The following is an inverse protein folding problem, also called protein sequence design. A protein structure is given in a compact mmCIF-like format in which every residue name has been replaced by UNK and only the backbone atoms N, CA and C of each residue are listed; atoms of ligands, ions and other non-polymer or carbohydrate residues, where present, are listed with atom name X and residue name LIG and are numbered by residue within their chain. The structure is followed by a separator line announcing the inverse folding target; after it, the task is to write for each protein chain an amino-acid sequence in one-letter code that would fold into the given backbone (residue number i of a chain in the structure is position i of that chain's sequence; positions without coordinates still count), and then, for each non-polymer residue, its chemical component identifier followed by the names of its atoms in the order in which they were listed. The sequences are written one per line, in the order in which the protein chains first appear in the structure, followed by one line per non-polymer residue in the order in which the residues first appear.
data_IF_093755581885
#
_entry.id   IF_093755581885
#
_cell.length_a   1.000
_cell.length_b   1.000
_cell.length_c   1.000
_cell.angle_alpha   90.00
_cell.angle_beta   90.00
_cell.angle_gamma   90.00
#
_symmetry.space_group_name_H-M   'P 1'
#
loop_
_entity.id
_entity.type
_entity.pdbx_description
1 polymer ?
#
# COMPACT_ATOMS: atom_id res chain seq x y z
N UNK A 1 26.97 57.59 -41.51
CA UNK A 1 28.33 56.83 -40.58
C UNK A 1 26.91 56.61 -39.37
N UNK A 2 26.01 57.53 -38.27
CA UNK A 2 25.58 57.66 -37.47
C UNK A 2 24.34 56.28 -37.33
N UNK A 3 23.68 56.08 -38.51
CA UNK A 3 21.96 55.70 -38.30
C UNK A 3 22.17 53.80 -38.89
N UNK A 4 24.24 53.74 -39.33
CA UNK A 4 23.92 52.43 -38.88
C UNK A 4 24.82 51.37 -37.18
N UNK A 5 25.15 52.34 -36.48
CA UNK A 5 25.91 52.02 -35.59
C UNK A 5 24.37 52.53 -34.85
N UNK A 6 22.97 52.85 -34.49
CA UNK A 6 21.85 52.78 -33.65
C UNK A 6 21.01 51.62 -34.21
N UNK A 7 21.19 50.78 -35.44
CA UNK A 7 20.55 49.84 -35.53
C UNK A 7 21.05 48.91 -34.74
N UNK A 8 22.72 48.35 -35.28
CA UNK A 8 23.30 47.54 -34.77
C UNK A 8 23.50 47.67 -32.70
N UNK A 9 23.51 48.46 -32.57
CA UNK A 9 22.53 48.66 -30.82
C UNK A 9 21.18 48.23 -30.13
N UNK A 10 20.27 48.43 -31.19
CA UNK A 10 19.28 48.14 -31.09
C UNK A 10 19.01 46.75 -30.77
N UNK A 11 19.66 45.89 -32.06
CA UNK A 11 19.13 44.58 -32.48
C UNK A 11 19.91 43.77 -31.22
N UNK A 12 21.18 44.52 -31.15
CA UNK A 12 22.07 43.65 -29.74
C UNK A 12 21.46 43.70 -28.37
N UNK A 13 20.76 45.01 -27.97
CA UNK A 13 20.11 45.24 -26.95
C UNK A 13 18.67 44.05 -26.91
N UNK A 14 18.04 43.82 -28.18
CA UNK A 14 16.41 43.05 -28.12
C UNK A 14 17.20 41.45 -28.32
N UNK A 15 18.57 40.87 -28.99
CA UNK A 15 18.68 39.88 -28.33
C UNK A 15 19.55 39.45 -26.71
N UNK A 16 19.58 40.29 -26.24
CA UNK A 16 19.73 40.30 -24.96
C UNK A 16 19.46 40.45 -24.07
N UNK A 17 17.83 40.32 -24.40
CA UNK A 17 16.31 40.11 -23.48
C UNK A 17 15.60 39.33 -23.74
N UNK A 18 16.03 38.54 -24.83
CA UNK A 18 15.35 36.76 -25.12
C UNK A 18 15.91 36.08 -24.75
N UNK A 19 17.08 36.06 -23.93
CA UNK A 19 17.83 34.98 -23.66
C UNK A 19 17.54 34.49 -22.55
N UNK A 20 17.34 35.05 -20.92
CA UNK A 20 16.80 34.25 -20.22
C UNK A 20 15.39 33.75 -19.54
N UNK A 21 14.93 34.02 -20.96
CA UNK A 21 13.18 33.16 -20.85
C UNK A 21 12.96 31.25 -21.08
N UNK A 22 14.23 30.83 -21.59
CA UNK A 22 14.38 29.68 -22.11
C UNK A 22 15.18 28.62 -21.00
N UNK A 23 15.54 29.38 -19.82
CA UNK A 23 15.99 28.40 -19.00
C UNK A 23 15.38 29.12 -17.16
N UNK A 24 13.94 28.67 -17.41
CA UNK A 24 13.41 28.37 -16.12
C UNK A 24 13.77 26.53 -16.10
N UNK A 25 14.73 26.06 -16.02
CA UNK A 25 14.81 25.09 -15.58
C UNK A 25 13.57 24.65 -14.68
N UNK A 26 12.95 23.86 -14.36
CA UNK A 26 11.82 23.04 -13.64
C UNK A 26 13.24 22.55 -12.99
N UNK A 27 13.36 23.37 -11.97
CA UNK A 27 14.05 22.55 -10.96
C UNK A 27 13.05 21.79 -9.93
N UNK A 28 13.09 20.68 -10.26
CA UNK A 28 12.71 19.59 -9.71
C UNK A 28 13.20 19.56 -8.55
N UNK A 29 11.96 20.21 -7.65
CA UNK A 29 12.68 20.30 -5.89
C UNK A 29 12.62 19.15 -5.63
N UNK A 30 14.12 18.61 -5.54
CA UNK A 30 14.44 17.67 -5.20
C UNK A 30 13.49 17.06 -3.73
N UNK A 31 13.00 16.21 -3.88
CA UNK A 31 12.03 15.82 -2.50
C UNK A 31 12.78 15.78 -1.20
N UNK A 32 11.96 16.92 -0.87
CA UNK A 32 12.63 16.85 0.89
C UNK A 32 12.43 15.77 1.72
N UNK A 33 13.75 14.69 1.88
CA UNK A 33 13.57 13.61 2.85
C UNK A 33 12.85 13.63 3.57
N UNK A 34 12.14 12.83 3.94
CA UNK A 34 11.08 12.88 5.41
C UNK A 34 12.08 12.95 6.38
N UNK A 35 11.62 13.89 7.64
CA UNK A 35 12.52 13.96 8.69
C UNK A 35 11.27 13.98 9.84
N UNK A 36 11.48 13.42 10.85
CA UNK A 36 10.79 13.43 11.90
C UNK A 36 11.14 14.95 12.74
N UNK A 37 10.11 15.67 12.76
CA UNK A 37 9.80 16.91 13.09
C UNK A 37 9.75 16.89 14.96
N UNK A 38 10.20 17.71 15.46
CA UNK A 38 10.17 17.95 16.87
C UNK A 38 9.83 16.74 17.49
N UNK A 39 10.82 15.68 17.22
CA UNK A 39 11.13 14.24 17.70
C UNK A 39 10.87 14.51 19.40
N UNK A 40 10.52 13.18 19.80
CA UNK A 40 9.95 13.13 21.48
C UNK A 40 10.70 11.89 22.19
N UNK A 41 11.73 11.88 22.10
CA UNK A 41 12.62 11.39 22.69
C UNK A 41 12.37 10.65 23.95
N UNK A 42 11.75 11.78 24.84
CA UNK A 42 10.85 10.67 25.83
C UNK A 42 10.19 9.46 25.77
N UNK A 43 9.34 9.41 24.79
CA UNK A 43 8.20 8.70 24.31
C UNK A 43 8.72 7.53 23.39
N UNK A 44 9.86 7.89 23.11
CA UNK A 44 10.47 7.08 21.84
C UNK A 44 11.88 7.57 21.51
N UNK A 45 12.77 6.95 22.71
CA UNK A 45 14.41 7.19 23.07
C UNK A 45 14.79 7.14 22.07
N UNK A 46 14.53 6.44 20.83
CA UNK A 46 15.35 5.71 19.70
C UNK A 46 15.36 6.69 18.34
N UNK A 47 13.98 7.05 18.46
CA UNK A 47 13.64 7.52 17.05
C UNK A 47 13.18 8.91 17.13
N UNK A 48 12.47 9.49 18.28
CA UNK A 48 11.62 10.32 19.09
C UNK A 48 10.51 10.06 18.03
N UNK A 49 9.75 9.06 17.48
CA UNK A 49 8.84 9.30 16.61
C UNK A 49 7.78 8.49 17.63
N UNK A 50 6.17 9.37 17.11
CA UNK A 50 5.34 8.90 17.94
C UNK A 50 3.88 8.89 17.07
N UNK A 51 2.96 8.90 17.48
CA UNK A 51 1.48 8.33 16.62
C UNK A 51 1.61 9.39 14.95
N UNK A 52 1.70 10.85 15.78
CA UNK A 52 1.64 11.83 14.86
C UNK A 52 2.58 11.80 13.78
N UNK A 53 4.26 11.69 14.27
CA UNK A 53 5.51 11.18 12.79
C UNK A 53 4.52 10.28 12.11
N UNK A 54 4.16 9.05 12.84
CA UNK A 54 3.50 8.20 11.81
C UNK A 54 2.18 8.65 10.53
N UNK A 55 1.19 9.16 11.17
CA UNK A 55 0.73 10.27 10.36
C UNK A 55 1.50 10.90 8.99
N UNK A 56 1.92 11.65 9.50
CA UNK A 56 3.33 12.51 9.00
C UNK A 56 3.32 11.97 7.68
N UNK A 57 4.14 10.65 7.90
CA UNK A 57 5.22 9.94 7.05
C UNK A 57 3.99 8.90 5.87
N UNK A 58 2.49 8.92 6.72
CA UNK A 58 1.93 8.11 5.89
C UNK A 58 1.31 9.52 4.58
N UNK A 59 0.84 10.62 4.94
CA UNK A 59 0.76 11.98 4.11
C UNK A 59 1.91 11.62 3.61
N UNK A 60 2.90 11.89 3.85
CA UNK A 60 4.27 12.05 3.21
C UNK A 60 4.28 11.66 1.55
N UNK A 61 3.94 9.94 1.82
CA UNK A 61 3.76 8.87 1.00
C UNK A 61 2.84 9.47 -0.09
N UNK A 62 1.44 9.25 0.70
CA UNK A 62 0.31 9.53 -0.27
C UNK A 62 0.48 11.27 -1.10
N UNK A 63 1.11 11.59 -0.35
CA UNK A 63 1.38 13.35 -1.31
C UNK A 63 2.22 12.98 -2.86
N UNK A 64 3.24 11.99 -2.45
CA UNK A 64 3.76 11.61 -3.62
C UNK A 64 2.63 11.19 -4.73
N UNK A 65 1.81 10.05 -4.18
CA UNK A 65 0.63 9.72 -5.39
C UNK A 65 -0.22 10.38 -5.77
N UNK A 66 -0.39 11.52 -4.77
CA UNK A 66 -1.75 12.70 -5.34
C UNK A 66 -0.83 13.61 -6.48
N UNK A 67 0.19 13.77 -6.38
CA UNK A 67 1.11 14.70 -7.46
C UNK A 67 0.28 14.46 -8.59
N UNK A 68 0.36 12.80 -8.98
CA UNK A 68 -0.41 12.62 -10.32
C UNK A 68 -1.72 12.61 -10.50
N UNK A 69 -2.33 13.00 -9.44
CA UNK A 69 -4.17 13.56 -9.70
C UNK A 69 -4.28 14.88 -9.87
N UNK A 70 -4.67 15.20 -10.69
CA UNK A 70 -5.25 16.63 -11.10
C UNK A 70 -7.02 16.80 -11.09
N UNK A 71 -8.00 15.46 -11.39
CA UNK A 71 -9.31 15.08 -11.66
C UNK A 71 -9.50 13.74 -10.83
N UNK A 72 -10.91 13.77 -10.36
CA UNK A 72 -11.15 12.88 -9.64
C UNK A 72 -11.03 11.16 -11.10
N UNK A 73 -10.90 11.64 -12.00
CA UNK A 73 -10.86 10.66 -13.65
C UNK A 73 -9.73 9.84 -13.68
N UNK A 74 -8.75 10.89 -12.70
CA UNK A 74 -6.85 10.49 -13.26
C UNK A 74 -6.77 9.17 -12.64
N UNK A 75 -6.05 8.38 -13.03
CA UNK A 75 -5.80 7.20 -12.71
C UNK A 75 -4.40 6.73 -11.55
N UNK A 76 -4.43 6.49 -10.51
CA UNK A 76 -3.59 5.90 -9.67
C UNK A 76 -2.23 5.00 -10.32
N UNK A 77 -1.87 6.06 -11.48
CA UNK A 77 -0.54 5.03 -12.40
C UNK A 77 0.65 6.12 -12.55
N UNK A 78 1.81 5.45 -12.31
CA UNK A 78 3.16 6.17 -11.91
C UNK A 78 3.97 5.88 -12.96
N UNK A 79 5.20 7.07 -13.15
CA UNK A 79 5.74 6.98 -14.44
C UNK A 79 6.94 5.44 -14.42
N UNK A 80 7.27 4.76 -15.21
CA UNK A 80 8.10 3.67 -15.42
C UNK A 80 9.62 4.06 -15.02
N UNK A 81 9.89 3.60 -13.87
CA UNK A 81 11.15 3.66 -13.59
C UNK A 81 12.52 3.28 -14.37
N UNK A 82 11.83 1.81 -14.90
CA UNK A 82 12.84 1.01 -15.53
C UNK A 82 12.45 -0.21 -16.73
N UNK A 83 12.52 0.11 -18.31
CA UNK A 83 12.05 0.32 -19.24
C UNK A 83 11.48 -1.44 -19.54
N UNK A 84 12.37 -2.66 -18.41
CA UNK A 84 12.00 -3.83 -18.96
C UNK A 84 11.13 -4.41 -17.41
N UNK A 85 10.76 -3.55 -16.90
CA UNK A 85 9.78 -3.83 -15.64
C UNK A 85 8.27 -3.79 -16.14
N UNK A 86 7.40 -4.24 -14.70
CA UNK A 86 6.11 -4.35 -15.13
C UNK A 86 5.81 -2.61 -14.55
N UNK A 87 4.35 -2.32 -15.58
CA UNK A 87 3.41 -3.54 -17.01
C UNK A 87 4.58 -3.28 -17.94
N UNK A 88 4.97 -4.53 -19.04
CA UNK A 88 5.66 -5.20 -19.81
C UNK A 88 4.82 -4.69 -21.31
N UNK A 89 3.61 -4.85 -21.07
CA UNK A 89 2.55 -5.02 -21.67
C UNK A 89 1.38 -4.30 -22.01
N UNK A 90 0.54 -3.83 -23.03
CA UNK A 90 -0.44 -3.34 -22.45
C UNK A 90 -1.91 -3.86 -22.20
N UNK A 91 -1.55 -5.26 -22.08
CA UNK A 91 -2.44 -5.43 -21.48
C UNK A 91 -2.57 -5.68 -19.67
N UNK A 92 -1.28 -5.16 -19.06
CA UNK A 92 -0.73 -5.19 -18.06
C UNK A 92 -1.18 -3.42 -17.43
N UNK A 93 -1.41 -2.87 -18.23
CA UNK A 93 -1.43 -1.26 -17.56
C UNK A 93 -2.83 -1.47 -16.72
N UNK A 94 -4.46 -2.35 -17.41
CA UNK A 94 -5.65 -1.94 -16.12
C UNK A 94 -5.24 -3.02 -15.17
N UNK A 95 -4.43 -3.67 -14.38
CA UNK A 95 -4.06 -4.11 -13.45
C UNK A 95 -3.52 -3.26 -12.77
N UNK A 96 -1.96 -2.74 -13.36
CA UNK A 96 -1.35 -1.60 -12.85
C UNK A 96 -1.74 -0.16 -12.43
N UNK A 97 -2.89 0.14 -12.97
CA UNK A 97 -3.73 1.15 -12.55
C UNK A 97 -4.31 0.85 -11.33
N UNK A 98 -4.87 -0.20 -11.25
CA UNK A 98 -5.75 -1.08 -10.07
C UNK A 98 -4.74 -1.26 -8.98
N UNK A 99 -3.54 -1.65 -9.19
CA UNK A 99 -2.39 -1.79 -8.37
C UNK A 99 -2.40 -0.56 -7.08
N UNK A 100 -2.00 0.46 -7.86
CA UNK A 100 -2.10 1.91 -7.65
C UNK A 100 -2.87 2.13 -6.86
N UNK A 101 -4.15 2.03 -7.36
CA UNK A 101 -5.69 2.46 -6.57
C UNK A 101 -5.44 1.90 -5.26
N UNK A 102 -5.19 0.45 -5.10
CA UNK A 102 -5.47 -0.20 -3.90
C UNK A 102 -4.93 -0.31 -3.26
N UNK A 103 -3.65 -0.20 -3.67
CA UNK A 103 -2.10 0.38 -2.30
C UNK A 103 -1.58 1.57 -1.83
N UNK A 104 -2.58 2.27 -2.55
CA UNK A 104 -2.33 4.17 -2.11
C UNK A 104 -3.55 3.54 -1.14
N UNK A 105 -4.58 3.34 -1.40
CA UNK A 105 -5.76 3.28 -0.47
C UNK A 105 -5.35 2.32 1.08
N UNK A 106 -4.45 2.09 0.96
CA UNK A 106 -4.05 1.56 2.20
C UNK A 106 -3.36 2.27 3.18
N UNK A 107 -2.68 3.49 2.89
CA UNK A 107 -2.27 4.28 3.30
C UNK A 107 -3.19 5.20 3.55
N UNK A 108 -4.23 5.67 2.91
CA UNK A 108 -4.92 6.88 3.00
C UNK A 108 -6.57 6.40 4.03
N UNK A 109 -6.86 5.15 3.58
CA UNK A 109 -7.72 4.59 4.59
C UNK A 109 -7.56 4.61 5.59
N UNK A 110 -6.88 4.78 6.87
CA UNK A 110 -6.55 4.80 8.23
C UNK A 110 -5.91 6.17 8.45
N UNK A 111 -5.89 7.25 7.42
CA UNK A 111 -5.68 8.98 7.37
C UNK A 111 -7.14 9.09 7.20
N UNK A 112 -7.99 8.76 6.15
CA UNK A 112 -9.17 9.57 6.35
C UNK A 112 -10.52 8.71 7.74
N UNK A 113 -10.02 7.90 8.31
CA UNK A 113 -11.00 7.66 8.91
C UNK A 113 -10.62 8.52 10.35
N UNK A 114 -9.58 9.13 10.74
CA UNK A 114 -9.02 10.30 11.46
C UNK A 114 -9.54 11.48 11.09
N UNK A 115 -9.41 11.79 9.62
CA UNK A 115 -9.62 13.33 8.76
C UNK A 115 -10.31 12.74 7.62
N UNK A 116 -11.57 12.64 7.57
CA UNK A 116 -12.32 12.67 6.66
C UNK A 116 -12.76 13.93 5.27
N UNK A 117 -11.72 14.60 6.28
CA UNK A 117 -11.74 16.09 5.21
C UNK A 117 -10.34 16.16 4.50
N UNK A 118 -9.31 15.32 4.85
CA UNK A 118 -8.31 15.49 4.03
C UNK A 118 -8.03 15.59 2.63
N UNK A 119 -7.14 16.91 2.20
CA UNK A 119 -7.13 17.47 1.12
C UNK A 119 -5.47 17.08 0.68
N UNK A 120 -5.01 16.27 -0.70
CA UNK A 120 -4.09 16.37 -1.17
C UNK A 120 -4.30 16.45 -2.51
N UNK A 121 -2.85 17.86 -2.84
CA UNK A 121 -2.86 18.42 -4.56
C UNK A 121 -4.58 19.06 -5.20
N UNK A 122 -4.71 19.97 -3.74
CA UNK A 122 -6.16 20.42 -4.30
C UNK A 122 -7.50 19.36 -4.50
N UNK A 123 -7.21 18.09 -4.47
CA UNK A 123 -8.55 16.95 -4.11
C UNK A 123 -8.82 16.78 -3.08
N UNK A 124 -10.15 16.68 -2.80
CA UNK A 124 -10.40 15.79 -1.40
C UNK A 124 -10.15 14.21 -1.59
N UNK A 125 -9.61 13.85 -1.01
CA UNK A 125 -9.47 12.52 -0.71
C UNK A 125 -9.95 11.24 -0.87
N UNK A 126 -10.60 11.64 0.12
CA UNK A 126 -12.34 10.33 -0.05
C UNK A 126 -13.07 10.38 -0.97
N UNK A 127 -13.28 11.68 -1.60
CA UNK A 127 -13.77 12.20 -2.99
C UNK A 127 -13.28 10.95 -3.98
N UNK A 128 -12.03 11.59 -4.06
CA UNK A 128 -11.13 10.55 -5.11
C UNK A 128 -11.21 9.11 -5.33
N UNK A 129 -11.13 8.54 -3.83
CA UNK A 129 -11.44 7.59 -3.83
C UNK A 129 -12.52 6.58 -3.79
N UNK A 130 -14.07 7.44 -3.36
CA UNK A 130 -15.55 7.05 -3.48
C UNK A 130 -15.27 7.19 -4.99
N UNK A 131 -15.17 7.92 -5.92
CA UNK A 131 -15.04 8.13 -7.30
C UNK A 131 -14.68 7.10 -8.22
N UNK A 132 -13.41 6.63 -7.94
CA UNK A 132 -12.33 5.77 -8.40
C UNK A 132 -13.33 3.85 -8.11
N UNK A 133 -13.94 4.16 -6.76
CA UNK A 133 -14.28 2.98 -6.26
C UNK A 133 -15.61 2.24 -6.84
N UNK A 134 -16.53 3.38 -7.53
CA UNK A 134 -17.42 3.44 -7.88
C UNK A 134 -17.12 2.94 -10.06
N UNK A 135 -16.42 3.57 -10.02
CA UNK A 135 -15.83 3.60 -11.47
C UNK A 135 -15.17 1.74 -11.72
N UNK A 136 -14.92 1.34 -10.60
CA UNK A 136 -14.46 -0.13 -10.93
C UNK A 136 -15.84 -0.94 -11.57
N UNK A 137 -16.71 -0.99 -11.48
CA UNK A 137 -18.23 -1.39 -11.89
C UNK A 137 -18.91 -0.75 -12.80
N UNK A 138 -18.66 0.47 -13.29
CA UNK A 138 -19.09 1.58 -14.47
C UNK A 138 -18.27 0.92 -15.97
N UNK A 139 -18.75 0.53 -17.03
CA UNK A 139 -18.36 0.12 -17.90
C UNK A 139 -17.42 1.74 -18.65
N UNK A 140 -18.22 3.14 -18.40
CA UNK A 140 -17.49 4.11 -18.98
C UNK A 140 -16.88 4.91 -18.48
N UNK A 141 -16.10 4.13 -17.17
CA UNK A 141 -15.59 4.69 -16.10
C UNK A 141 -13.87 4.27 -16.66
N UNK A 142 -12.70 4.63 -16.47
CA UNK A 142 -11.49 4.58 -16.85
C UNK A 142 -10.71 3.27 -15.91
N UNK A 143 -11.71 4.12 -14.47
CA UNK A 143 -11.12 2.53 -13.67
C UNK A 143 -11.76 1.09 -13.80
N UNK A 144 -12.87 1.10 -15.07
CA UNK A 144 -13.47 -0.12 -15.69
C UNK A 144 -12.99 -1.24 -15.05
N UNK A 145 -13.17 -2.25 -14.29
CA UNK A 145 -12.85 -3.69 -13.89
C UNK A 145 -13.93 -4.75 -14.51
N UNK A 146 -14.18 -5.42 -15.57
CA UNK A 146 -14.85 -6.28 -16.16
C UNK A 146 -15.27 -7.89 -14.96
N UNK A 147 -16.54 -8.11 -15.50
CA UNK A 147 -16.45 -9.18 -14.41
C UNK A 147 -15.55 -10.53 -14.57
N UNK A 148 -14.80 -11.45 -13.90
CA UNK A 148 -14.17 -12.60 -13.66
C UNK A 148 -14.00 -12.89 -14.92
N UNK A 149 -13.24 -13.76 -15.74
CA UNK A 149 -13.22 -14.26 -16.63
C UNK A 149 -12.15 -15.25 -16.77
N UNK A 150 -11.86 -16.53 -17.00
CA UNK A 150 -10.67 -17.68 -16.77
C UNK A 150 -9.93 -17.79 -15.18
N UNK A 151 -8.87 -17.79 -15.25
CA UNK A 151 -7.99 -18.35 -14.16
C UNK A 151 -7.84 -17.29 -12.70
N UNK A 152 -6.83 -17.57 -11.85
CA UNK A 152 -6.15 -16.83 -11.31
C UNK A 152 -6.00 -15.39 -11.82
N UNK A 153 -5.96 -14.14 -11.15
CA UNK A 153 -6.09 -12.93 -11.86
C UNK A 153 -5.15 -12.27 -10.59
N UNK A 154 -4.15 -11.00 -10.79
CA UNK A 154 -4.00 -10.33 -10.03
C UNK A 154 -5.05 -9.38 -9.36
N UNK A 155 -6.02 -9.03 -10.58
CA UNK A 155 -6.97 -8.06 -9.94
C UNK A 155 -8.06 -8.54 -8.81
N UNK A 156 -8.15 -9.74 -8.61
CA UNK A 156 -8.29 -10.51 -7.49
C UNK A 156 -7.93 -9.85 -6.01
N UNK A 157 -6.61 -9.81 -6.35
CA UNK A 157 -5.87 -9.57 -5.07
C UNK A 157 -5.81 -8.03 -4.60
N UNK A 158 -5.93 -7.22 -5.59
CA UNK A 158 -6.43 -5.63 -5.46
C UNK A 158 -7.76 -5.52 -5.13
N UNK A 159 -8.75 -6.08 -5.61
CA UNK A 159 -10.04 -5.91 -4.73
C UNK A 159 -10.07 -6.55 -3.34
N UNK A 160 -9.29 -7.64 -2.82
CA UNK A 160 -9.28 -8.23 -1.83
C UNK A 160 -8.72 -6.48 -1.11
N UNK A 161 -7.50 -6.56 -1.11
CA UNK A 161 -6.95 -4.88 -0.88
C UNK A 161 -8.06 -3.97 -0.55
N UNK A 162 -9.04 -3.78 -1.44
CA UNK A 162 -9.50 -2.82 -1.37
C UNK A 162 -11.12 -2.92 -0.63
N UNK A 163 -11.02 -4.07 -0.20
CA UNK A 163 -12.14 -4.71 0.66
C UNK A 163 -11.96 -4.30 2.39
N UNK A 164 -10.26 -4.78 2.32
CA UNK A 164 -9.54 -4.16 3.52
C UNK A 164 -9.66 -2.72 4.18
N UNK A 165 -9.39 -1.56 3.30
CA UNK A 165 -9.46 -0.43 3.09
C UNK A 165 -10.95 0.21 3.77
N UNK A 166 -11.77 -0.58 2.44
CA UNK A 166 -13.12 -0.17 2.68
C UNK A 166 -13.94 -0.31 4.06
N UNK A 167 -13.52 -1.27 4.60
CA UNK A 167 -13.75 -1.81 5.66
C UNK A 167 -13.06 -1.31 7.20
N UNK A 168 -12.01 -0.56 6.62
CA UNK A 168 -11.41 -0.17 7.41
C UNK A 168 -11.64 1.76 7.50
N UNK A 169 -12.24 2.38 6.88
CA UNK A 169 -12.70 3.50 6.82
C UNK A 169 -14.40 3.47 6.23
N UNK A 170 -14.48 2.59 6.59
CA UNK A 170 -16.21 2.10 6.09
C UNK A 170 -17.48 3.20 5.86
N UNK A 171 -17.34 3.94 7.22
CA UNK A 171 -18.19 5.29 7.41
C UNK A 171 -17.88 6.31 6.08
N UNK A 172 -16.63 6.55 5.83
CA UNK A 172 -16.32 7.09 4.44
C UNK A 172 -15.85 6.82 3.31
N UNK A 173 -15.83 5.23 3.31
CA UNK A 173 -15.59 4.77 1.69
C UNK A 173 -16.47 4.08 1.11
N UNK A 174 -17.61 3.49 1.95
CA UNK A 174 -18.57 2.81 1.35
C UNK A 174 -20.19 2.77 2.15
N UNK A 175 -19.89 3.51 3.12
CA UNK A 175 -21.13 3.80 3.61
C UNK A 175 -21.97 4.92 2.81
N UNK A 176 -21.05 6.08 2.58
CA UNK A 176 -21.64 6.84 1.46
C UNK A 176 -21.96 6.55 0.10
N UNK A 177 -21.83 5.72 -0.38
CA UNK A 177 -22.43 5.05 -1.53
C UNK A 177 -23.66 4.46 -1.95
N UNK A 178 -24.70 4.85 -3.27
CA UNK A 178 -26.02 4.23 -2.85
C UNK A 178 -25.92 2.83 -3.19
N UNK A 179 -26.86 2.24 -2.69
CA UNK A 179 -27.44 1.15 -2.94
C UNK A 179 -26.91 0.63 -4.36
N UNK A 180 -27.58 0.83 -5.09
CA UNK A 180 -26.96 0.45 -6.67
C UNK A 180 -25.71 0.92 -6.61
N UNK A 181 -24.69 1.31 -6.50
CA UNK A 181 -23.14 1.49 -6.63
C UNK A 181 -22.57 0.01 -5.60
N UNK A 182 -23.31 0.13 -4.32
CA UNK A 182 -22.53 -1.25 -3.77
C UNK A 182 -23.10 -2.60 -4.12
N UNK A 183 -24.24 -2.56 -4.87
CA UNK A 183 -24.48 -3.35 -5.63
C UNK A 183 -23.40 -4.07 -6.70
N UNK A 184 -23.49 -3.01 -7.34
CA UNK A 184 -22.69 -2.95 -8.31
C UNK A 184 -20.73 -3.40 -8.26
N UNK A 185 -20.71 -2.85 -7.51
CA UNK A 185 -19.16 -2.75 -7.15
C UNK A 185 -18.80 -4.29 -6.06
N UNK A 186 -20.01 -4.29 -5.71
CA UNK A 186 -20.11 -5.92 -4.75
C UNK A 186 -20.25 -6.97 -5.65
N UNK A 187 -20.93 -7.11 -6.77
CA UNK A 187 -21.49 -7.93 -7.94
C UNK A 187 -19.56 -8.42 -8.59
N UNK A 188 -18.96 -7.14 -9.10
CA UNK A 188 -17.86 -7.07 -9.49
C UNK A 188 -16.83 -8.16 -8.20
N UNK A 189 -17.00 -7.47 -7.12
CA UNK A 189 -15.47 -8.19 -6.27
C UNK A 189 -15.99 -9.71 -6.07
N UNK A 190 -17.40 -9.91 -6.07
CA UNK A 190 -18.01 -11.33 -6.02
C UNK A 190 -17.26 -12.30 -7.19
N UNK A 191 -17.55 -11.66 -8.02
CA UNK A 191 -16.73 -12.80 -9.40
C UNK A 191 -15.64 -13.03 -9.30
N UNK A 192 -15.06 -12.21 -8.51
CA UNK A 192 -13.08 -12.52 -8.24
C UNK A 192 -13.35 -13.39 -6.54
N UNK A 193 -13.81 -12.79 -5.70
CA UNK A 193 -13.69 -13.57 -4.52
C UNK A 193 -14.43 -14.89 -4.30
N UNK A 194 -15.04 -14.54 -5.52
CA UNK A 194 -15.98 -16.85 -5.37
C UNK A 194 -15.09 -17.31 -6.38
N UNK A 195 -14.01 -16.61 -7.14
CA UNK A 195 -13.19 -17.16 -7.99
C UNK A 195 -11.96 -17.83 -8.15
N UNK A 196 -11.33 -18.73 -8.84
CA UNK A 196 -10.13 -19.58 -8.42
C UNK A 196 -9.16 -18.57 -8.11
N UNK A 197 -8.32 -19.08 -7.05
CA UNK A 197 -6.83 -18.28 -6.67
C UNK A 197 -5.31 -19.62 -6.76
N UNK A 198 -4.32 -18.81 -7.02
CA UNK A 198 -3.04 -19.44 -6.37
C UNK A 198 -3.61 -20.14 -4.99
N UNK A 199 -2.82 -21.61 -4.74
CA UNK A 199 -2.58 -22.59 -3.17
C UNK A 199 -1.42 -21.46 -2.60
N UNK A 200 -1.19 -20.46 -1.87
CA UNK A 200 -0.49 -19.32 -1.25
C UNK A 200 -1.27 -18.32 -0.40
N UNK A 201 -0.82 -17.41 -0.40
CA UNK A 201 -1.43 -16.49 0.59
C UNK A 201 -2.45 -15.37 -0.21
N UNK A 202 -2.48 -15.99 -2.21
CA UNK A 202 -3.24 -15.00 -2.35
C UNK A 202 -5.04 -15.30 -2.08
N UNK A 203 -5.12 -16.55 -1.21
CA UNK A 203 -5.89 -17.46 -0.82
C UNK A 203 -6.95 -16.19 0.18
N UNK A 204 -6.45 -15.31 0.91
CA UNK A 204 -6.87 -13.97 1.42
C UNK A 204 -7.74 -12.97 0.99
N UNK A 205 -7.14 -12.77 -0.24
CA UNK A 205 -7.79 -11.87 -0.99
C UNK A 205 -9.35 -12.14 -1.29
N UNK A 206 -9.30 -13.72 -1.58
CA UNK A 206 -10.70 -14.26 -2.13
C UNK A 206 -11.57 -13.87 -0.50
N UNK A 207 -10.84 -14.55 0.71
CA UNK A 207 -11.09 -14.14 2.21
C UNK A 207 -11.83 -13.12 2.39
N UNK A 208 -11.23 -11.91 2.09
CA UNK A 208 -11.18 -10.84 2.62
C UNK A 208 -12.65 -9.97 1.68
N UNK A 209 -12.59 -10.51 0.41
CA UNK A 209 -13.79 -9.90 -0.34
C UNK A 209 -15.11 -10.97 0.32
N UNK A 210 -14.90 -12.54 0.19
CA UNK A 210 -15.86 -12.50 1.16
C UNK A 210 -16.52 -12.38 2.11
N UNK A 211 -15.34 -12.02 3.25
CA UNK A 211 -15.92 -11.58 4.39
C UNK A 211 -16.22 -10.05 4.55
N UNK A 212 -15.57 -9.39 3.52
CA UNK A 212 -16.33 -7.87 3.91
C UNK A 212 -17.99 -8.05 3.23
N UNK A 213 -18.35 -8.86 1.78
CA UNK A 213 -19.25 -9.10 1.48
C UNK A 213 -20.30 -9.24 1.96
N UNK A 214 -20.04 -10.61 3.01
CA UNK A 214 -20.67 -11.08 3.73
C UNK A 214 -21.04 -9.90 5.31
N UNK A 215 -20.11 -9.41 5.48
CA UNK A 215 -20.37 -8.41 6.84
C UNK A 215 -21.15 -7.14 6.30
N UNK A 216 -21.10 -6.84 5.45
CA UNK A 216 -22.24 -5.98 4.14
C UNK A 216 -23.85 -6.77 4.15
N UNK A 217 -24.01 -7.79 4.35
CA UNK A 217 -24.84 -8.31 4.08
C UNK A 217 -25.53 -8.91 2.55
N UNK A 218 -24.13 -9.35 2.06
CA UNK A 218 -24.68 -10.03 0.73
C UNK A 218 -24.74 -11.35 1.05
N UNK A 219 -25.40 -12.51 0.06
CA UNK A 219 -25.07 -13.75 0.16
C UNK A 219 -23.28 -13.92 -0.55
N UNK A 220 -22.81 -14.99 -0.22
CA UNK A 220 -21.25 -15.15 -0.20
C UNK A 220 -21.43 -16.61 -0.26
N UNK A 221 -19.87 -17.70 -0.97
CA UNK A 221 -20.05 -19.08 -0.73
C UNK A 221 -19.47 -19.69 0.75
N UNK A 222 -19.99 -19.08 1.45
CA UNK A 222 -19.02 -19.54 2.75
C UNK A 222 -18.69 -20.87 3.09
N UNK A 223 -18.84 -21.51 2.45
CA UNK A 223 -17.94 -23.19 2.49
C UNK A 223 -16.47 -22.70 1.92
N UNK A 224 -16.65 -22.08 0.64
CA UNK A 224 -15.09 -21.63 -0.01
C UNK A 224 -14.86 -20.35 0.82
N UNK A 225 -15.44 -19.66 1.59
CA UNK A 225 -14.36 -19.12 2.27
C UNK A 225 -14.30 -19.43 3.78
N UNK A 226 -14.60 -20.89 3.99
CA UNK A 226 -13.93 -21.55 5.70
C UNK A 226 -13.17 -22.16 4.86
N UNK A 227 -13.01 -23.21 3.57
CA UNK A 227 -12.10 -23.94 3.15
C UNK A 227 -10.71 -22.72 2.52
N UNK A 228 -11.04 -21.73 2.25
CA UNK A 228 -9.57 -21.09 2.07
C UNK A 228 -9.41 -20.62 4.14
N UNK A 229 -9.68 -19.71 4.46
CA UNK A 229 -9.41 -19.84 5.95
C UNK A 229 -8.38 -21.48 6.77
N UNK A 230 -8.89 -22.89 6.41
CA UNK A 230 -8.66 -23.92 6.74
C UNK A 230 -7.54 -24.04 6.29
N UNK A 231 -7.32 -23.95 4.43
CA UNK A 231 -5.53 -24.11 3.86
C UNK A 231 -4.71 -23.11 4.19
N UNK A 232 -5.55 -21.58 4.57
CA UNK A 232 -4.11 -21.19 5.00
C UNK A 232 -3.58 -21.47 6.33
N UNK A 233 -4.42 -21.90 7.25
CA UNK A 233 -4.10 -22.02 8.68
C UNK A 233 -3.20 -23.62 8.87
N UNK A 234 -3.45 -24.22 7.67
CA UNK A 234 -2.55 -25.57 7.16
C UNK A 234 -1.55 -25.32 6.89
N UNK A 235 -0.70 -24.01 6.58
CA UNK A 235 0.73 -24.05 6.40
C UNK A 235 1.45 -23.01 7.62
N UNK A 236 0.48 -23.37 8.69
CA UNK A 236 1.60 -23.05 9.66
C UNK A 236 2.55 -24.01 9.95
N UNK A 237 3.74 -23.92 10.24
CA UNK A 237 4.87 -24.60 10.59
C UNK A 237 5.26 -24.42 12.21
N UNK A 238 4.66 -23.94 13.15
CA UNK A 238 5.06 -23.43 14.55
C UNK A 238 6.13 -22.08 14.47
N UNK A 239 5.92 -21.38 16.11
CA UNK A 239 6.58 -20.49 16.05
C UNK A 239 6.75 -18.81 15.82
N UNK A 240 5.26 -18.85 15.35
CA UNK A 240 4.63 -18.07 14.03
C UNK A 240 5.18 -18.18 12.46
N UNK A 241 5.63 -18.99 12.42
CA UNK A 241 5.89 -19.08 10.91
C UNK A 241 5.24 -19.49 9.78
N UNK A 242 4.68 -19.26 8.85
CA UNK A 242 4.05 -20.31 7.46
C UNK A 242 5.21 -20.49 6.65
N UNK A 243 4.46 -21.21 5.92
CA UNK A 243 5.28 -21.86 4.32
C UNK A 243 4.28 -21.26 3.59
N UNK A 244 5.25 -20.22 2.73
CA UNK A 244 4.08 -19.65 1.35
C UNK A 244 4.89 -20.27 0.50
N UNK A 245 4.36 -21.43 -0.50
CA UNK A 245 4.82 -22.02 -1.35
C UNK A 245 5.62 -22.16 -2.31
N UNK A 246 6.81 -22.94 -1.96
CA UNK A 246 7.82 -23.63 -1.19
C UNK A 246 8.52 -22.66 -0.05
N UNK A 247 8.58 -21.36 0.00
CA UNK A 247 9.30 -20.79 0.79
C UNK A 247 8.92 -20.66 2.15
N UNK A 248 10.07 -20.18 3.07
CA UNK A 248 10.28 -19.66 4.37
C UNK A 248 11.05 -17.95 3.72
N UNK A 249 10.38 -17.01 4.23
CA UNK A 249 10.79 -15.84 3.99
C UNK A 249 9.81 -14.70 4.38
N UNK A 250 10.20 -13.43 4.33
CA UNK A 250 9.41 -12.59 4.78
C UNK A 250 7.74 -12.45 4.38
N UNK A 251 7.03 -13.56 3.42
CA UNK A 251 5.68 -13.44 2.89
C UNK A 251 5.22 -14.31 4.89
N UNK A 252 6.20 -14.77 5.19
CA UNK A 252 5.60 -15.38 6.52
C UNK A 252 4.84 -14.51 7.52
N UNK A 253 5.98 -12.80 7.39
CA UNK A 253 5.78 -12.06 8.53
C UNK A 253 4.67 -10.81 7.60
N UNK A 254 4.84 -10.27 6.26
CA UNK A 254 4.15 -9.32 5.63
C UNK A 254 2.72 -9.98 4.92
N UNK A 255 2.38 -11.27 4.60
CA UNK A 255 1.48 -11.79 4.23
C UNK A 255 0.63 -12.84 5.52
N UNK A 256 0.41 -14.15 6.35
CA UNK A 256 0.17 -14.54 6.75
C UNK A 256 -0.18 -14.12 8.03
N UNK A 257 1.19 -13.35 8.79
CA UNK A 257 1.09 -12.52 10.28
C UNK A 257 0.96 -11.23 10.50
N UNK A 258 0.25 -10.82 8.81
CA UNK A 258 0.01 -9.44 8.83
C UNK A 258 -2.27 -9.60 8.04
N UNK A 259 -2.03 -10.17 7.06
CA UNK A 259 -3.72 -10.63 7.07
C UNK A 259 -4.27 -11.51 7.83
N UNK A 260 -3.77 -12.93 8.02
CA UNK A 260 -4.43 -13.32 9.00
C UNK A 260 -5.08 -12.67 10.18
N UNK A 261 -4.29 -11.73 11.31
CA UNK A 261 -4.58 -11.16 12.06
C UNK A 261 -5.52 -10.14 11.74
N UNK A 262 -5.30 -9.32 10.52
CA UNK A 262 -6.10 -8.27 10.09
C UNK A 262 -7.54 -9.10 9.78
N UNK A 263 -7.48 -10.14 9.29
CA UNK A 263 -8.84 -10.58 9.16
C UNK A 263 -9.57 -11.26 10.46
N UNK A 264 -8.65 -11.35 11.31
CA UNK A 264 -9.48 -12.21 12.70
C UNK A 264 -10.12 -11.33 13.27
N UNK A 265 -9.18 -9.94 13.72
CA UNK A 265 -9.99 -8.41 14.14
C UNK A 265 -10.96 -7.70 13.29
N UNK A 266 -11.28 -7.85 11.88
CA UNK A 266 -11.93 -6.90 11.65
C UNK A 266 -13.63 -8.30 10.97
N UNK A 267 -13.44 -9.37 10.95
CA UNK A 267 -14.16 -10.11 10.44
C UNK A 267 -14.44 -11.27 11.45
N UNK A 268 -13.41 -12.06 11.81
CA UNK A 268 -13.16 -13.55 12.07
C UNK A 268 -13.41 -13.90 13.38
N UNK A 269 -13.73 -12.68 14.28
CA UNK A 269 -14.19 -12.71 15.63
C UNK A 269 -15.56 -12.83 15.56
N UNK A 270 -16.54 -12.25 14.44
CA UNK A 270 -18.04 -12.48 14.30
C UNK A 270 -17.63 -13.83 13.03
N UNK A 271 -17.50 -14.17 12.69
CA UNK A 271 -17.63 -14.83 11.62
C UNK A 271 -17.58 -16.12 11.80
N UNK A 272 -16.28 -16.31 11.93
CA UNK A 272 -15.73 -17.73 12.57
C UNK A 272 -14.55 -17.36 13.16
N UNK A 273 -15.36 -17.65 14.49
CA UNK A 273 -14.36 -16.96 16.07
C UNK A 273 -12.82 -17.83 16.60
N UNK A 274 -13.07 -19.88 16.07
CA UNK A 274 -12.52 -20.66 16.38
C UNK A 274 -10.99 -20.47 15.42
N UNK A 275 -10.84 -19.82 14.07
CA UNK A 275 -10.36 -19.89 12.83
C UNK A 275 -9.20 -18.58 13.35
N UNK A 276 -10.24 -17.33 13.87
CA UNK A 276 -9.85 -16.04 14.15
C UNK A 276 -9.05 -16.14 15.67
N UNK A 277 -9.09 -17.26 16.48
CA UNK A 277 -8.87 -17.60 17.36
C UNK A 277 -6.91 -17.57 17.06
N UNK A 278 -6.92 -19.06 16.21
CA UNK A 278 -6.01 -19.66 15.80
C UNK A 278 -4.79 -18.84 14.84
N UNK A 279 -5.64 -17.99 13.98
CA UNK A 279 -4.33 -16.49 13.75
C UNK A 279 -3.87 -15.65 14.40
N UNK A 280 -4.79 -15.51 16.05
CA UNK A 280 -4.09 -14.53 16.33
C UNK A 280 -3.11 -15.21 17.50
N UNK A 281 -3.44 -16.16 18.13
CA UNK A 281 -2.14 -17.05 18.76
C UNK A 281 -1.36 -17.52 18.16
N UNK A 282 -1.26 -17.90 16.70
CA UNK A 282 0.11 -18.17 15.89
C UNK A 282 0.61 -16.70 15.79
N UNK A 283 -0.13 -15.41 15.37
CA UNK A 283 0.72 -14.47 15.92
C UNK A 283 1.21 -14.19 17.05
N UNK A 284 0.79 -14.24 18.28
CA UNK A 284 1.78 -14.56 19.42
C UNK A 284 3.09 -15.45 18.92
N UNK A 285 2.89 -15.89 19.41
CA UNK A 285 3.74 -17.23 18.65
C UNK A 285 5.22 -16.34 18.29
N UNK A 286 5.17 -15.72 16.93
CA UNK A 286 5.75 -14.92 15.89
C UNK A 286 6.31 -13.77 16.96
N UNK A 287 5.53 -13.10 18.08
CA UNK A 287 6.27 -11.94 18.43
C UNK A 287 7.12 -12.36 19.48
N UNK A 288 7.26 -13.42 19.37
CA UNK A 288 8.24 -13.76 21.16
C UNK A 288 9.42 -14.05 19.80
N UNK A 289 9.45 -14.35 19.01
CA UNK A 289 10.95 -14.82 18.33
C UNK A 289 10.91 -13.80 16.57
N UNK A 290 10.35 -13.07 16.43
CA UNK A 290 10.45 -12.28 14.89
C UNK A 290 11.47 -11.02 15.40
N UNK A 291 11.38 -10.35 16.91
CA UNK A 291 11.75 -8.63 16.79
C UNK A 291 13.49 -9.30 16.89
N UNK A 292 13.97 -10.68 17.12
CA UNK A 292 15.10 -11.07 16.77
C UNK A 292 15.86 -10.95 15.61
N UNK A 293 15.17 -10.95 14.36
CA UNK A 293 15.48 -10.63 13.09
C UNK A 293 16.18 -9.17 12.58
N UNK A 294 15.69 -8.08 13.46
CA UNK A 294 16.01 -6.84 13.44
C UNK A 294 17.27 -6.67 13.83
N UNK A 295 17.91 -6.13 13.67
CA UNK A 295 19.23 -5.30 14.07
C UNK A 295 19.70 -4.13 15.48
N UNK A 296 20.26 -4.36 16.18
CA UNK A 296 20.06 -3.89 17.10
C UNK A 296 19.76 -2.37 16.93
N UNK A 297 19.56 -1.27 16.02
CA UNK A 297 18.98 -0.08 15.60
C UNK A 297 17.73 -0.57 15.15
N UNK A 298 17.19 -1.43 15.43
CA UNK A 298 16.22 -1.56 14.96
C UNK A 298 15.38 -2.02 13.46
N UNK A 299 16.46 -1.74 11.95
CA UNK A 299 16.39 -2.18 11.00
C UNK A 299 16.62 -3.62 10.50
N UNK A 300 15.69 -3.39 9.42
CA UNK A 300 15.36 -4.66 8.72
C UNK A 300 16.34 -5.31 7.76
N UNK A 301 16.71 -6.93 7.76
CA UNK A 301 17.88 -7.11 6.65
C UNK A 301 17.13 -7.42 4.95
N UNK A 302 17.95 -7.48 4.18
CA UNK A 302 17.84 -8.09 2.69
C UNK A 302 17.52 -9.83 2.85
N UNK A 303 16.27 -10.59 3.32
CA UNK A 303 16.03 -11.51 2.98
C UNK A 303 14.56 -12.30 2.43
N UNK A 304 14.90 -13.20 1.66
CA UNK A 304 14.09 -13.74 0.32
C UNK A 304 13.72 -12.72 -0.43
N UNK A 305 12.54 -13.44 -1.22
CA UNK A 305 11.71 -12.64 -2.27
C UNK A 305 11.07 -11.02 -1.76
N UNK A 306 10.47 -10.36 -2.85
CA UNK A 306 10.13 -8.92 -2.92
C UNK A 306 10.22 -8.38 -2.05
N UNK A 307 11.77 -8.19 -1.51
CA UNK A 307 12.12 -7.34 -0.02
C UNK A 307 11.92 -5.63 -0.47
N UNK A 308 11.34 -5.56 -1.56
CA UNK A 308 11.25 -4.08 -2.35
C UNK A 308 9.57 -3.49 -1.16
N UNK A 309 8.84 -4.33 -0.78
CA UNK A 309 7.89 -4.53 0.23
C UNK A 309 8.39 -3.80 1.98
N UNK A 310 9.90 -3.90 1.86
CA UNK A 310 10.56 -3.24 3.19
C UNK A 310 10.05 -2.92 4.28
N UNK A 311 9.40 -2.01 4.69
CA UNK A 311 9.03 -1.49 6.23
C UNK A 311 7.81 -2.30 6.26
N UNK A 312 7.29 -3.22 5.39
CA UNK A 312 6.08 -4.08 5.83
C UNK A 312 6.56 -5.23 6.30
N UNK A 313 7.89 -5.34 6.47
CA UNK A 313 8.27 -6.48 7.81
C UNK A 313 7.87 -6.28 9.10
N UNK A 314 7.64 -4.83 9.50
CA UNK A 314 7.58 -4.73 10.92
C UNK A 314 5.88 -4.96 10.93
N UNK A 315 5.12 -5.04 9.72
CA UNK A 315 3.15 -5.11 10.01
C UNK A 315 3.02 -6.44 11.34
N UNK A 316 3.62 -7.52 11.17
CA UNK A 316 3.34 -8.29 12.24
C UNK A 316 3.34 -7.70 13.27
N UNK A 317 4.32 -7.05 13.79
CA UNK A 317 4.48 -6.25 15.11
C UNK A 317 3.56 -4.78 15.58
N UNK A 318 3.61 -4.26 14.17
CA UNK A 318 2.47 -2.78 14.53
C UNK A 318 0.97 -3.52 14.69
N UNK A 319 0.74 -4.58 14.32
CA UNK A 319 -0.93 -5.52 14.63
C UNK A 319 -0.88 -5.82 16.06
N UNK A 320 0.50 -6.02 16.91
CA UNK A 320 0.18 -6.54 18.01
C UNK A 320 -0.43 -5.81 19.20
N UNK A 321 -0.97 -4.62 18.71
CA UNK A 321 -1.89 -3.78 19.91
C UNK A 321 -3.25 -4.48 20.24
N UNK A 322 -3.86 -5.01 19.41
CA UNK A 322 -4.91 -5.82 19.40
C UNK A 322 -4.76 -6.83 20.22
N UNK A 323 -3.69 -7.63 20.92
CA UNK A 323 -3.47 -8.55 21.79
C UNK A 323 -2.69 -7.30 23.15
N UNK A 324 -3.33 -7.47 24.27
CA UNK A 324 -2.65 -6.50 25.62
C UNK A 324 -1.96 -7.60 26.57
N UNK A 325 -1.12 -8.47 25.60
CA UNK A 325 -0.11 -9.30 26.12
C UNK A 325 0.57 -8.48 27.44
N UNK A 326 1.08 -9.04 28.80
CA UNK A 326 1.87 -8.68 29.84
C UNK A 326 3.48 -8.61 28.96
N UNK A 327 3.47 -10.20 28.35
CA UNK A 327 4.35 -10.48 28.14
C UNK A 327 5.53 -9.92 26.81
N UNK A 328 5.00 -9.06 25.94
CA UNK A 328 5.59 -8.10 25.02
C UNK A 328 6.11 -6.88 25.43
N UNK A 329 7.15 -6.85 24.78
CA UNK A 329 8.24 -5.83 25.01
C UNK A 329 7.85 -4.61 23.82
N UNK A 330 6.50 -4.26 23.90
CA UNK A 330 6.07 -3.13 22.94
C UNK A 330 7.12 -1.73 23.13
N UNK A 331 7.98 -1.38 24.03
CA UNK A 331 9.01 -0.30 23.62
C UNK A 331 10.31 -0.68 22.75
N UNK A 332 10.57 -2.35 22.69
CA UNK A 332 11.05 -2.98 21.54
C UNK A 332 10.44 -3.04 19.73
N UNK A 333 9.60 -3.29 19.94
CA UNK A 333 9.05 -3.63 18.88
C UNK A 333 8.31 -1.99 18.38
N UNK A 334 8.08 -0.90 18.88
CA UNK A 334 8.03 0.18 18.74
C UNK A 334 8.99 0.92 17.96
N UNK A 335 10.42 0.85 19.05
CA UNK A 335 11.69 0.82 18.32
C UNK A 335 12.20 0.17 17.00
N UNK A 336 11.86 -1.30 16.64
CA UNK A 336 12.05 -1.82 15.42
C UNK A 336 10.91 -1.14 14.43
N UNK A 337 10.04 -1.19 14.66
CA UNK A 337 9.07 -0.49 13.65
C UNK A 337 9.82 0.57 13.00
N UNK A 338 9.40 1.89 13.92
CA UNK A 338 10.36 3.44 13.52
C UNK A 338 11.28 2.87 13.25
N UNK A 339 12.30 2.11 13.53
CA UNK A 339 13.83 2.32 12.98
C UNK A 339 13.69 1.65 11.80
N UNK A 340 12.97 0.75 11.35
CA UNK A 340 13.11 0.05 9.65
C UNK A 340 12.10 1.31 8.97
N UNK A 341 10.87 1.68 9.62
CA UNK A 341 10.09 3.07 8.54
C UNK A 341 11.48 3.79 8.60
N UNK A 342 12.26 4.57 9.27
CA UNK A 342 13.01 5.74 8.92
C UNK A 342 14.04 5.07 8.36
N UNK A 343 14.63 3.58 8.20
CA UNK A 343 15.72 3.20 7.23
C UNK A 343 15.76 3.54 5.75
N UNK A 344 14.05 3.38 5.46
CA UNK A 344 14.00 3.87 4.28
C UNK A 344 13.33 5.48 3.83
N UNK A 345 12.52 6.20 4.81
CA UNK A 345 12.27 7.51 4.20
C UNK A 345 13.15 8.40 4.22
N UNK A 346 14.22 7.88 4.93
CA UNK A 346 15.64 9.57 5.12
C UNK A 346 16.54 8.75 4.41
N UNK A 347 16.24 7.35 3.73
CA UNK A 347 16.88 7.69 2.44
C UNK A 347 16.76 8.62 1.12
N UNK A 348 17.60 9.42 0.34
CA UNK A 348 17.20 10.24 -0.20
C UNK A 348 17.43 9.72 -2.05
N UNK A 349 17.66 8.00 -1.58
CA UNK A 349 16.88 7.56 -2.92
C UNK A 349 15.80 6.43 -2.79
N UNK A 350 15.03 6.65 -1.83
CA UNK A 350 13.87 5.73 -1.60
C UNK A 350 12.83 6.31 -2.45
N UNK A 351 12.12 7.47 -2.46
CA UNK A 351 11.55 8.00 -3.72
C UNK A 351 12.26 8.45 -5.13
N UNK A 352 11.42 8.58 -6.18
CA UNK A 352 11.77 9.09 -7.21
C UNK A 352 10.61 9.03 -8.47
N UNK A 353 10.52 10.52 -8.34
CA UNK A 353 9.09 11.36 -8.62
C UNK A 353 8.18 11.18 -7.65
N UNK A 354 8.06 11.39 -6.58
CA UNK A 354 6.96 11.08 -5.57
C UNK A 354 6.87 9.74 -4.76
N UNK A 355 7.10 8.94 -5.86
CA UNK A 355 6.96 7.38 -5.60
C UNK A 355 7.94 6.39 -4.97
N UNK A 356 7.80 5.63 -4.42
CA UNK A 356 8.79 4.45 -4.12
C UNK A 356 9.76 3.99 -5.33
N UNK A 357 11.76 4.07 -4.98
CA UNK A 357 11.83 3.63 -5.73
C UNK A 357 12.21 2.21 -6.26
N UNK A 358 12.06 0.99 -7.43
CA UNK A 358 12.12 -0.39 -7.31
C UNK A 358 12.90 -0.90 -6.74
N UNK A 359 14.42 -0.42 -6.03
CA UNK A 359 15.08 -0.99 -5.78
C UNK A 359 15.04 -1.33 -4.24
N UNK A 360 16.06 -1.97 -3.22
CA UNK A 360 15.66 -2.01 -1.71
C UNK A 360 16.14 -0.96 -1.19
N UNK A 361 17.23 -0.14 -1.57
CA UNK A 361 17.58 1.35 -1.23
C UNK A 361 17.82 1.94 -2.62
N UNK A 362 17.38 1.93 -3.67
CA UNK A 362 17.40 2.87 -4.31
C UNK A 362 17.11 2.34 -6.03
N UNK A 363 16.71 2.94 -6.98
CA UNK A 363 16.11 2.57 -8.32
C UNK A 363 17.22 1.10 -8.86
N UNK A 364 18.13 0.69 -8.72
CA UNK A 364 19.79 0.19 -9.11
C UNK A 364 19.86 -0.85 -7.97
N UNK A 365 19.65 -1.09 -6.94
CA UNK A 365 19.80 -2.40 -6.37
C UNK A 365 19.53 -3.45 -6.92
N UNK A 366 20.52 -4.39 -7.79
CA UNK A 366 20.75 -5.43 -8.54
C UNK A 366 20.24 -6.81 -8.14
N UNK A 367 20.61 -6.88 -6.34
CA UNK A 367 19.94 -8.23 -5.74
C UNK A 367 18.57 -8.49 -5.09
N UNK A 368 17.73 -7.12 -5.90
CA UNK A 368 16.62 -6.41 -5.42
C UNK A 368 15.75 -7.12 -6.98
N UNK A 369 15.97 -6.79 -8.34
CA UNK A 369 15.76 -7.48 -9.58
C UNK A 369 15.57 -8.14 -9.75
N UNK A 370 15.88 -9.21 -9.61
CA UNK A 370 15.61 -10.73 -9.39
C UNK A 370 14.29 -11.27 -8.96
N UNK A 371 13.76 -10.15 -7.57
CA UNK A 371 12.48 -11.02 -6.34
C UNK A 371 12.29 -9.49 -6.55
N UNK A 372 12.10 -8.64 -7.52
CA UNK A 372 11.45 -7.48 -7.46
C UNK A 372 9.87 -7.66 -7.30
N UNK A 373 9.07 -6.80 -6.55
CA UNK A 373 7.76 -7.25 -7.13
C UNK A 373 7.03 -7.16 -8.27
N UNK A 374 6.32 -8.12 -8.83
CA UNK A 374 5.37 -7.87 -9.88
C UNK A 374 4.16 -6.72 -9.23
N UNK A 375 4.40 -5.94 -9.39
CA UNK A 375 3.40 -4.31 -9.08
C UNK A 375 3.81 -3.95 -8.20
#
# INVERSE_FOLDING_TARGET
MRRKVLRDFVIGVLLLFVLPLAELSVAIAQESVFTVQQPDFQKSPYTGMTRQHWIQAGEYLLKGAFGYIHTLDDQMYFPKQLDKTYPNNDGQVPVAKLEGLARTLFIAAPLLKDNPELVMNGIRVADYYRHQLVGISNPKSPSFIPHRKGGPSQTLLELGSLAISMKAAQAVLWDPLTKAQKDSLAATMLSYGEGPTIGSNWMFFNVFILSFLKDQGYAVNESYLESNLKKLLARYRGEGWYNDAPAYDYYSAWAYQTYGPIWAEMFGKKQFPQLAQQFLANQHDMVANYPYMFSRDGKMNMWGRSICYRFAATAPLSLWEYDKSSDVNYGWIRRIASSTLLQFLENPKFLEEGVPTMGFYGPFAPAVQIYSCRG
#
